data_IF_632142932028
#
_entry.id   IF_632142932028
#
_cell.length_a   1.000
_cell.length_b   1.000
_cell.length_c   1.000
_cell.angle_alpha   90.00
_cell.angle_beta   90.00
_cell.angle_gamma   90.00
#
_symmetry.space_group_name_H-M   'P 1'
#
loop_
_entity.id
_entity.type
_entity.pdbx_description
1 polymer ?
#
# COMPACT_ATOMS: atom_id res chain seq x y z
N UNK A 1 -20.93 7.65 -28.69
CA UNK A 1 -21.40 7.10 -27.52
C UNK A 1 -20.90 6.00 -26.61
N UNK A 2 -19.92 6.13 -25.85
CA UNK A 2 -19.50 5.12 -25.03
C UNK A 2 -20.32 4.39 -24.36
N UNK A 3 -21.05 3.27 -24.24
CA UNK A 3 -21.94 2.77 -23.66
C UNK A 3 -21.45 2.53 -22.45
N UNK A 4 -21.74 2.33 -21.09
CA UNK A 4 -21.31 1.66 -19.53
C UNK A 4 -21.45 0.58 -19.83
N UNK A 5 -20.37 -0.46 -19.60
CA UNK A 5 -20.18 -1.91 -19.09
C UNK A 5 -21.47 -2.07 -18.63
N UNK A 6 -21.72 -3.52 -18.40
CA UNK A 6 -23.15 -4.20 -18.08
C UNK A 6 -22.02 -4.29 -16.47
N UNK A 7 -23.18 -4.22 -15.31
CA UNK A 7 -22.93 -4.65 -14.04
C UNK A 7 -22.51 -5.97 -13.86
N UNK A 8 -21.16 -6.33 -13.46
CA UNK A 8 -20.70 -8.16 -13.37
C UNK A 8 -21.76 -8.70 -12.02
N UNK A 9 -22.27 -9.90 -12.15
CA UNK A 9 -23.59 -10.51 -11.51
C UNK A 9 -22.53 -10.68 -10.16
N UNK A 10 -21.18 -10.59 -9.95
CA UNK A 10 -20.58 -10.88 -8.18
C UNK A 10 -20.99 -8.85 -7.82
N UNK A 11 -20.60 -7.99 -8.50
CA UNK A 11 -21.02 -6.39 -8.36
C UNK A 11 -21.95 -6.28 -7.60
N UNK A 12 -23.45 -6.88 -8.55
CA UNK A 12 -24.40 -6.88 -8.06
C UNK A 12 -25.08 -7.37 -6.79
N UNK A 13 -24.53 -8.67 -6.65
CA UNK A 13 -24.20 -9.26 -5.39
C UNK A 13 -24.02 -8.64 -4.05
N UNK A 14 -22.64 -8.11 -4.24
CA UNK A 14 -22.02 -7.08 -3.14
C UNK A 14 -22.89 -5.73 -3.15
N UNK A 15 -23.49 -5.44 -4.26
CA UNK A 15 -23.96 -3.89 -4.05
C UNK A 15 -25.05 -3.96 -3.16
N UNK A 16 -26.08 -5.60 -3.32
CA UNK A 16 -27.03 -5.75 -2.94
C UNK A 16 -26.97 -6.18 -1.02
N UNK A 17 -25.96 -6.87 -0.86
CA UNK A 17 -25.28 -7.04 0.21
C UNK A 17 -24.61 -5.96 0.88
N UNK A 18 -24.29 -5.10 0.51
CA UNK A 18 -23.85 -3.68 1.22
C UNK A 18 -25.51 -2.90 1.67
N UNK A 19 -25.99 -3.19 0.51
CA UNK A 19 -27.17 -2.18 1.11
C UNK A 19 -27.87 -2.65 2.53
N UNK A 20 -27.98 -4.18 2.01
CA UNK A 20 -28.62 -4.90 3.45
C UNK A 20 -27.95 -5.12 4.65
N UNK A 21 -26.34 -4.93 4.70
CA UNK A 21 -25.62 -4.65 5.39
C UNK A 21 -26.08 -2.89 5.99
N UNK A 22 -26.54 -2.09 5.79
CA UNK A 22 -26.56 -0.13 6.00
C UNK A 22 -25.20 -0.02 5.80
N UNK A 23 -24.50 -0.24 4.93
CA UNK A 23 -23.03 0.67 4.97
C UNK A 23 -23.01 1.42 3.79
N UNK A 24 -22.34 2.53 3.79
CA UNK A 24 -22.16 3.30 2.62
C UNK A 24 -21.07 2.82 1.96
N UNK A 25 -21.16 3.36 0.59
CA UNK A 25 -19.84 2.84 -0.34
C UNK A 25 -18.74 2.99 0.41
N UNK A 26 -18.09 4.10 1.33
CA UNK A 26 -16.96 4.51 1.57
C UNK A 26 -16.70 3.53 2.91
N UNK A 27 -17.43 3.53 3.85
CA UNK A 27 -17.44 3.01 4.91
C UNK A 27 -16.96 1.35 4.53
N UNK A 28 -17.86 0.13 3.48
CA UNK A 28 -17.48 -0.74 2.90
C UNK A 28 -15.92 -1.01 2.42
N UNK A 29 -15.67 0.46 1.97
CA UNK A 29 -14.77 0.57 1.25
C UNK A 29 -13.37 0.18 2.12
N UNK A 30 -13.14 1.33 3.22
CA UNK A 30 -12.61 1.58 4.52
C UNK A 30 -12.50 0.52 4.86
N UNK A 31 -13.70 -0.95 5.14
CA UNK A 31 -13.47 -2.24 6.11
C UNK A 31 -13.00 -3.37 5.50
N UNK A 32 -12.89 -2.97 4.42
CA UNK A 32 -12.28 -3.68 3.20
C UNK A 32 -10.95 -3.69 2.87
N UNK A 33 -10.31 -2.38 3.24
CA UNK A 33 -8.88 -1.94 3.55
C UNK A 33 -8.61 -1.03 1.71
N UNK A 34 -9.63 -0.76 1.43
CA UNK A 34 -9.52 -0.20 -0.13
C UNK A 34 -10.04 1.58 -0.47
N UNK A 35 -9.26 1.99 -1.27
CA UNK A 35 -10.25 2.93 -1.87
C UNK A 35 -11.73 3.15 -2.17
N UNK A 36 -12.36 4.28 -2.12
CA UNK A 36 -14.13 4.01 -2.14
C UNK A 36 -13.72 4.14 -3.79
N UNK A 37 -13.01 4.41 -4.38
CA UNK A 37 -13.28 4.69 -6.07
C UNK A 37 -13.14 3.48 -6.25
N UNK A 38 -12.15 2.45 -6.12
CA UNK A 38 -11.71 1.01 -6.50
C UNK A 38 -12.85 -0.09 -6.35
N UNK A 39 -13.53 0.73 -4.62
CA UNK A 39 -14.79 -0.80 -4.18
C UNK A 39 -15.94 0.11 -5.14
N UNK A 40 -16.00 1.12 -6.00
CA UNK A 40 -17.27 1.19 -6.48
C UNK A 40 -17.46 1.19 -7.88
N UNK A 41 -15.44 0.78 -8.36
CA UNK A 41 -15.41 0.19 -9.73
C UNK A 41 -15.86 -1.05 -9.81
N UNK A 42 -15.46 -2.27 -8.81
CA UNK A 42 -15.74 -3.42 -9.41
C UNK A 42 -17.12 -3.57 -8.93
N UNK A 43 -17.50 -3.25 -7.61
CA UNK A 43 -18.90 -3.58 -7.89
C UNK A 43 -19.96 -2.60 -9.23
N UNK A 44 -19.79 -1.92 -9.83
CA UNK A 44 -19.97 -1.51 -11.30
C UNK A 44 -19.81 -2.16 -12.33
N UNK A 45 -18.96 -3.03 -12.22
CA UNK A 45 -18.41 -3.23 -13.07
C UNK A 45 -17.29 -2.56 -14.36
N UNK A 46 -17.20 -1.35 -13.72
CA UNK A 46 -16.56 -0.48 -15.02
C UNK A 46 -15.88 0.79 -14.09
N UNK A 47 -15.08 1.18 -15.17
CA UNK A 47 -14.19 2.52 -14.40
C UNK A 47 -13.85 3.66 -15.52
N UNK A 48 -14.13 4.55 -14.96
CA UNK A 48 -14.33 6.01 -16.14
C UNK A 48 -12.85 6.15 -16.25
N UNK A 49 -12.03 6.25 -17.47
CA UNK A 49 -10.46 6.85 -17.79
C UNK A 49 -11.04 8.02 -18.13
N UNK A 50 -11.47 8.29 -18.93
CA UNK A 50 -11.72 9.67 -19.37
C UNK A 50 -13.35 10.36 -19.81
N UNK A 51 -13.80 11.24 -19.83
CA UNK A 51 -14.73 12.04 -20.31
C UNK A 51 -15.39 11.10 -21.27
N UNK A 52 -16.74 10.32 -21.16
CA UNK A 52 -17.19 9.18 -22.00
C UNK A 52 -16.03 7.95 -22.88
N UNK A 53 -15.18 7.67 -21.61
CA UNK A 53 -14.58 6.43 -21.76
C UNK A 53 -14.68 5.52 -20.67
N UNK A 54 -15.37 4.40 -21.18
CA UNK A 54 -15.38 3.27 -19.96
C UNK A 54 -14.78 2.16 -20.17
N UNK A 55 -14.12 1.64 -18.91
CA UNK A 55 -12.78 0.09 -19.32
C UNK A 55 -13.49 -0.91 -18.07
N UNK A 56 -14.28 -2.06 -18.52
CA UNK A 56 -14.86 -2.94 -17.98
C UNK A 56 -13.83 -3.48 -16.89
N UNK A 57 -14.06 -3.25 -15.45
CA UNK A 57 -13.40 -3.63 -14.26
C UNK A 57 -13.72 -4.86 -13.59
N UNK A 58 -12.83 -6.18 -13.30
CA UNK A 58 -13.14 -7.27 -12.96
C UNK A 58 -12.30 -7.02 -11.64
N UNK A 59 -12.88 -7.41 -10.39
CA UNK A 59 -12.41 -7.73 -9.13
C UNK A 59 -10.80 -8.61 -9.41
N UNK A 60 -9.97 -9.23 -9.02
CA UNK A 60 -9.15 -9.87 -8.29
C UNK A 60 -10.27 -10.98 -7.71
N UNK A 61 -9.64 -11.99 -7.36
CA UNK A 61 -10.55 -12.95 -6.26
C UNK A 61 -10.37 -12.73 -5.15
N UNK A 62 -9.02 -12.64 -4.40
CA UNK A 62 -8.80 -11.76 -2.89
C UNK A 62 -9.57 -11.03 -2.69
N UNK A 63 -9.76 -10.03 -3.49
CA UNK A 63 -10.21 -8.36 -3.80
C UNK A 63 -12.00 -9.04 -3.42
N UNK A 64 -12.59 -9.81 -4.02
CA UNK A 64 -13.76 -9.60 -4.58
C UNK A 64 -14.11 -10.36 -2.92
N UNK A 65 -13.55 -11.55 -2.29
CA UNK A 65 -13.21 -12.13 -0.92
C UNK A 65 -13.28 -11.28 -0.17
N UNK A 66 -12.44 -10.22 0.40
CA UNK A 66 -12.56 -8.83 1.14
C UNK A 66 -13.77 -8.51 1.24
N UNK A 67 -13.93 -8.28 -0.38
CA UNK A 67 -15.29 -7.12 0.01
C UNK A 67 -17.03 -7.95 0.50
N UNK A 68 -16.61 -9.38 -0.20
CA UNK A 68 -17.57 -10.23 0.39
C UNK A 68 -17.89 -10.65 1.67
N UNK A 69 -16.73 -10.34 2.23
CA UNK A 69 -16.41 -10.82 3.46
C UNK A 69 -17.26 -9.39 4.54
N UNK A 70 -16.79 -8.36 4.01
CA UNK A 70 -17.33 -7.14 4.82
C UNK A 70 -19.02 -6.64 4.78
N UNK A 71 -19.18 -7.13 3.62
CA UNK A 71 -21.02 -6.81 3.65
C UNK A 71 -21.73 -8.43 3.96
N UNK A 72 -20.83 -9.44 4.45
CA UNK A 72 -21.48 -10.69 4.73
C UNK A 72 -22.42 -11.67 3.41
N UNK A 73 -21.79 -11.92 1.96
CA UNK A 73 -21.93 -12.58 0.86
C UNK A 73 -21.09 -14.10 1.29
N UNK A 74 -22.00 -15.14 1.08
CA UNK A 74 -21.31 -16.26 1.47
C UNK A 74 -20.35 -16.70 0.51
N UNK A 75 -19.79 -17.76 0.91
CA UNK A 75 -18.75 -18.62 -0.61
C UNK A 75 -19.62 -18.92 -1.48
N UNK A 76 -20.94 -19.71 -0.93
CA UNK A 76 -22.15 -20.38 -1.73
C UNK A 76 -22.76 -19.05 -3.07
N UNK A 77 -22.77 -18.27 -2.12
CA UNK A 77 -23.37 -16.96 -3.11
C UNK A 77 -22.19 -16.41 -4.05
N UNK A 78 -21.07 -16.67 -3.63
CA UNK A 78 -19.95 -16.07 -4.99
C UNK A 78 -20.22 -16.93 -6.17
N UNK A 79 -20.42 -18.55 -5.68
CA UNK A 79 -19.70 -19.91 -6.60
C UNK A 79 -21.24 -19.88 -7.48
N UNK A 80 -22.38 -19.37 -6.98
CA UNK A 80 -23.99 -18.73 -7.83
C UNK A 80 -24.03 -17.64 -8.67
N UNK A 81 -23.08 -16.96 -8.09
CA UNK A 81 -22.51 -15.29 -8.96
C UNK A 81 -21.51 -15.97 -9.91
N UNK A 82 -21.27 -17.34 -10.15
CA UNK A 82 -20.03 -17.45 -11.22
C UNK A 82 -18.80 -17.18 -10.97
N UNK A 83 -18.26 -16.95 -9.34
CA UNK A 83 -17.07 -16.24 -8.78
C UNK A 83 -16.63 -17.59 -7.74
N UNK A 84 -16.52 -18.93 -8.14
CA UNK A 84 -15.64 -19.82 -7.55
C UNK A 84 -14.24 -19.63 -7.26
N UNK A 85 -13.68 -18.77 -7.76
CA UNK A 85 -11.89 -18.27 -7.26
C UNK A 85 -12.21 -17.06 -6.63
N UNK A 86 -13.19 -16.52 -6.02
CA UNK A 86 -13.18 -15.63 -4.90
C UNK A 86 -14.02 -16.33 -4.43
N UNK A 87 -14.87 -17.85 -3.97
CA UNK A 87 -15.43 -18.07 -2.76
C UNK A 87 -14.33 -19.08 -1.95
N UNK A 88 -13.11 -19.96 -2.82
CA UNK A 88 -12.25 -20.47 -2.04
C UNK A 88 -11.30 -19.58 -1.66
N UNK A 89 -10.86 -18.27 -2.00
CA UNK A 89 -10.30 -17.55 -1.33
C UNK A 89 -10.94 -16.77 -0.28
N UNK A 90 -12.57 -16.95 0.04
CA UNK A 90 -13.66 -16.33 1.04
C UNK A 90 -13.18 -17.57 2.16
N UNK A 91 -12.93 -19.01 1.56
CA UNK A 91 -13.08 -20.08 2.51
C UNK A 91 -11.88 -19.77 3.43
N UNK A 92 -10.97 -19.64 2.71
CA UNK A 92 -9.83 -19.74 3.39
C UNK A 92 -9.48 -18.24 4.28
N UNK A 93 -10.06 -16.98 4.19
CA UNK A 93 -9.67 -16.25 4.86
C UNK A 93 -11.00 -16.72 6.23
N UNK A 94 -12.24 -17.59 6.02
CA UNK A 94 -13.21 -17.65 6.70
C UNK A 94 -12.60 -18.84 7.75
N UNK A 95 -11.54 -19.58 7.08
CA UNK A 95 -10.85 -20.75 8.10
C UNK A 95 -9.84 -20.36 8.74
N UNK A 96 -9.50 -18.93 8.53
CA UNK A 96 -8.48 -18.49 9.69
C UNK A 96 -8.85 -17.55 10.72
N UNK A 97 -9.98 -17.68 10.73
CA UNK A 97 -11.21 -16.70 11.57
C UNK A 97 -11.97 -17.40 12.84
N UNK A 98 -12.01 -18.96 12.79
CA UNK A 98 -12.59 -19.67 13.79
C UNK A 98 -11.29 -21.29 13.86
N UNK A 99 -11.36 -21.54 15.54
CA UNK A 99 -11.52 -21.15 16.52
C UNK A 99 -10.69 -21.68 17.77
N UNK A 100 -9.88 -21.30 18.59
CA UNK A 100 -9.23 -20.84 19.78
C UNK A 100 -10.47 -19.74 20.59
N UNK A 101 -11.60 -20.47 21.68
CA UNK A 101 -12.02 -19.99 22.55
C UNK A 101 -11.19 -19.73 23.95
N UNK A 102 -11.12 -18.85 24.29
CA UNK A 102 -10.66 -18.11 25.77
C UNK A 102 -9.38 -17.17 25.45
N UNK A 103 -9.40 -15.90 25.14
CA UNK A 103 -9.15 -15.05 26.13
C UNK A 103 -9.75 -13.41 25.33
N UNK A 104 -10.47 -12.92 25.64
CA UNK A 104 -10.30 -11.74 25.76
C UNK A 104 -9.97 -10.58 24.75
N UNK A 105 -10.90 -10.26 23.73
CA UNK A 105 -10.60 -9.06 23.25
C UNK A 105 -10.09 -8.25 23.02
N UNK A 106 -9.43 -8.12 21.47
CA UNK A 106 -9.50 -7.20 20.69
C UNK A 106 -9.67 -7.14 19.27
N UNK A 107 -10.09 -6.20 18.19
CA UNK A 107 -10.54 -6.38 17.06
C UNK A 107 -9.51 -6.25 15.79
N UNK A 108 -9.80 -7.44 15.07
CA UNK A 108 -8.68 -8.18 14.17
C UNK A 108 -8.39 -6.57 13.48
N UNK A 109 -6.60 -6.89 13.33
CA UNK A 109 -5.92 -6.47 12.44
C UNK A 109 -6.05 -6.01 10.86
N UNK A 110 -5.70 -4.59 10.07
CA UNK A 110 -4.52 -3.62 10.30
C UNK A 110 -3.17 -4.46 10.18
N UNK A 111 -3.33 -4.73 8.77
CA UNK A 111 -1.96 -5.24 8.31
C UNK A 111 -1.33 -4.11 7.83
N UNK A 112 -2.04 -2.63 8.05
CA UNK A 112 -1.11 -1.42 7.30
C UNK A 112 -0.84 -0.59 8.77
N UNK A 113 -1.72 -0.94 9.53
CA UNK A 113 -0.79 -0.38 11.61
C UNK A 113 0.22 -1.23 12.11
N UNK A 114 0.32 -2.75 11.96
CA UNK A 114 0.90 -3.39 12.35
C UNK A 114 1.97 -2.76 12.31
N UNK A 115 2.67 -2.19 11.08
CA UNK A 115 4.26 -1.54 10.60
C UNK A 115 4.32 -0.55 11.85
N UNK A 116 3.31 0.42 12.42
CA UNK A 116 3.26 1.40 13.38
C UNK A 116 3.66 0.89 14.79
N UNK A 117 3.55 -0.27 14.99
CA UNK A 117 3.44 -1.01 16.75
C UNK A 117 4.45 -2.37 16.73
N UNK A 118 5.84 -2.28 16.69
CA UNK A 118 6.93 -2.91 15.87
C UNK A 118 6.57 -4.53 17.18
N UNK A 119 5.98 -4.32 18.49
CA UNK A 119 5.80 -5.40 19.67
C UNK A 119 4.46 -5.76 19.32
N UNK A 120 3.44 -5.05 18.77
CA UNK A 120 1.94 -5.45 18.66
C UNK A 120 2.29 -7.39 18.19
N UNK A 121 1.90 -8.17 19.19
CA UNK A 121 1.40 -9.15 18.53
C UNK A 121 2.13 -10.79 18.69
N UNK A 122 3.64 -9.77 19.03
CA UNK A 122 4.96 -11.04 19.79
C UNK A 122 4.50 -11.98 20.51
N UNK A 123 5.27 -13.65 20.62
CA UNK A 123 4.95 -14.57 21.14
C UNK A 123 5.46 -13.91 22.86
N UNK A 124 5.03 -14.47 23.76
CA UNK A 124 5.53 -14.46 25.01
C UNK A 124 7.17 -14.72 25.34
N UNK A 125 7.07 -16.15 24.24
CA UNK A 125 8.38 -17.30 24.55
C UNK A 125 9.21 -16.23 23.65
N UNK A 126 10.80 -15.76 24.21
CA UNK A 126 11.93 -15.54 23.54
C UNK A 126 12.42 -16.26 22.09
N UNK A 127 12.19 -17.58 22.12
CA UNK A 127 12.29 -17.98 21.05
C UNK A 127 11.77 -18.04 19.58
N UNK A 128 10.61 -18.10 20.11
CA UNK A 128 10.28 -17.62 18.92
C UNK A 128 9.40 -16.12 18.75
N UNK A 129 9.74 -15.11 19.58
CA UNK A 129 10.27 -13.77 19.37
C UNK A 129 11.07 -13.31 18.52
N UNK A 130 12.21 -14.38 19.00
CA UNK A 130 13.53 -13.44 17.98
C UNK A 130 13.34 -13.90 16.22
N UNK A 131 12.70 -14.90 15.96
CA UNK A 131 13.22 -14.69 14.34
C UNK A 131 11.95 -13.86 13.74
N UNK A 132 10.80 -13.28 14.53
CA UNK A 132 9.56 -12.93 14.15
C UNK A 132 10.30 -11.31 14.21
N UNK A 133 10.77 -10.73 15.44
CA UNK A 133 11.39 -9.43 15.39
C UNK A 133 12.89 -9.55 14.35
N UNK A 134 13.73 -10.46 14.04
CA UNK A 134 14.86 -9.82 12.46
C UNK A 134 14.03 -10.03 11.42
N UNK A 135 12.76 -10.32 11.41
CA UNK A 135 12.08 -10.63 10.09
C UNK A 135 11.45 -9.13 9.74
N UNK A 136 10.93 -8.32 10.99
CA UNK A 136 10.42 -7.63 10.92
C UNK A 136 11.52 -6.03 10.78
N UNK A 137 12.55 -6.05 11.06
CA UNK A 137 13.77 -5.69 11.11
C UNK A 137 13.93 -5.40 9.84
N UNK A 138 13.99 -6.74 8.94
CA UNK A 138 14.49 -6.67 7.55
C UNK A 138 13.53 -5.79 6.80
N UNK A 139 12.09 -6.10 6.73
CA UNK A 139 11.38 -5.59 6.03
C UNK A 139 10.76 -4.11 6.16
N UNK A 140 11.70 -3.13 7.52
CA UNK A 140 11.16 -2.06 8.00
C UNK A 140 12.41 -1.43 6.82
N UNK A 141 13.66 -2.33 7.20
CA UNK A 141 15.06 -1.96 6.85
C UNK A 141 14.79 -1.80 5.01
N UNK A 142 13.96 -2.61 4.70
CA UNK A 142 14.07 -2.94 3.56
C UNK A 142 12.84 -1.23 2.62
N UNK A 143 12.07 -1.16 3.33
CA UNK A 143 10.93 -0.28 3.30
C UNK A 143 11.45 1.01 3.98
N UNK A 144 12.63 1.13 4.34
CA UNK A 144 13.34 2.42 4.67
C UNK A 144 14.48 2.38 2.91
N UNK A 145 15.26 1.84 2.49
CA UNK A 145 15.85 1.98 1.87
C UNK A 145 14.78 1.89 0.74
N UNK A 146 14.11 1.49 0.33
CA UNK A 146 13.28 1.81 -0.55
C UNK A 146 12.42 3.25 -0.96
N UNK A 147 12.13 3.61 0.59
CA UNK A 147 11.52 5.08 0.81
C UNK A 147 12.96 5.86 0.47
N UNK A 148 14.31 5.77 0.94
CA UNK A 148 15.52 7.09 0.81
C UNK A 148 15.83 6.52 -0.59
N UNK A 149 16.20 5.62 -1.93
CA UNK A 149 16.11 5.21 -2.69
C UNK A 149 15.15 6.06 -3.81
N UNK A 150 14.15 6.26 -2.88
CA UNK A 150 13.14 7.53 -3.86
C UNK A 150 13.67 8.77 -4.08
N UNK A 151 14.04 8.93 -3.49
CA UNK A 151 14.84 10.26 -3.16
C UNK A 151 16.66 10.58 -2.98
N UNK A 152 17.24 9.63 -3.61
CA UNK A 152 18.77 9.70 -3.58
C UNK A 152 19.26 9.64 -5.08
N UNK A 153 19.62 10.62 -5.85
CA UNK A 153 20.40 10.73 -6.57
C UNK A 153 21.33 9.55 -7.59
N UNK A 154 20.85 9.19 -8.90
CA UNK A 154 22.27 8.57 -9.68
C UNK A 154 23.24 10.04 -9.73
N UNK A 155 24.02 9.81 -8.63
CA UNK A 155 25.36 10.23 -8.44
C UNK A 155 26.38 9.05 -9.57
N UNK A 156 26.11 9.29 -10.95
CA UNK A 156 27.09 8.67 -11.40
C UNK A 156 28.51 9.85 -11.96
N UNK A 157 28.98 9.95 -10.98
CA UNK A 157 30.51 10.14 -11.23
C UNK A 157 30.92 9.34 -12.38
N UNK A 158 31.40 10.42 -13.55
CA UNK A 158 32.30 10.12 -14.58
C UNK A 158 31.88 9.56 -16.08
N UNK A 159 31.00 10.11 -16.78
CA UNK A 159 31.23 9.77 -18.10
C UNK A 159 30.58 10.76 -19.23
N UNK A 160 31.75 11.66 -19.47
CA UNK A 160 31.75 12.61 -19.97
C UNK A 160 31.08 12.49 -21.69
N UNK A 161 30.04 13.37 -21.83
CA UNK A 161 30.26 13.43 -23.18
C UNK A 161 29.03 12.93 -23.91
N UNK A 162 28.21 12.11 -23.72
CA UNK A 162 26.50 11.94 -25.14
C UNK A 162 25.57 12.90 -24.25
N UNK A 163 25.36 14.01 -25.12
CA UNK A 163 24.18 14.54 -25.38
C UNK A 163 23.20 13.40 -25.00
N UNK A 164 22.80 12.95 -24.49
CA UNK A 164 21.85 11.44 -24.42
C UNK A 164 20.66 12.56 -24.39
N UNK A 165 19.54 12.40 -25.02
CA UNK A 165 18.17 13.12 -24.94
C UNK A 165 16.90 12.74 -23.36
N UNK A 166 17.49 13.98 -22.75
CA UNK A 166 17.10 13.80 -21.74
C UNK A 166 15.58 13.01 -21.27
N UNK A 167 14.67 13.04 -22.37
CA UNK A 167 13.84 12.09 -22.36
C UNK A 167 13.80 10.78 -22.19
N UNK A 168 15.14 10.09 -22.01
CA UNK A 168 15.52 8.63 -21.87
C UNK A 168 15.65 8.46 -19.94
N UNK A 169 15.57 9.55 -19.24
CA UNK A 169 15.30 9.47 -18.10
C UNK A 169 14.14 9.35 -17.13
N UNK A 170 12.97 9.60 -17.75
CA UNK A 170 11.96 9.72 -17.67
C UNK A 170 11.29 8.48 -17.13
N UNK A 171 10.42 8.28 -16.85
CA UNK A 171 9.18 7.02 -16.12
C UNK A 171 8.52 6.67 -17.41
N UNK A 172 8.50 5.46 -17.62
CA UNK A 172 7.91 4.67 -19.24
C UNK A 172 6.78 5.46 -19.62
N UNK A 173 6.01 5.83 -19.02
CA UNK A 173 4.56 6.68 -19.11
C UNK A 173 4.77 8.21 -19.41
N UNK A 174 5.58 8.86 -19.01
CA UNK A 174 6.03 10.13 -19.38
C UNK A 174 6.76 10.01 -20.60
N UNK A 175 7.49 9.05 -20.56
CA UNK A 175 8.60 8.73 -21.71
C UNK A 175 7.24 8.70 -22.95
N UNK A 176 6.43 7.91 -22.86
CA UNK A 176 5.32 7.46 -23.78
C UNK A 176 4.65 8.78 -24.34
N UNK A 177 3.91 9.11 -23.04
CA UNK A 177 3.27 11.22 -23.47
C UNK A 177 4.25 11.78 -24.19
N UNK A 178 5.60 11.83 -23.97
CA UNK A 178 6.48 12.59 -25.15
C UNK A 178 6.44 12.42 -26.17
N UNK A 179 6.98 11.34 -26.31
CA UNK A 179 7.02 10.70 -27.66
C UNK A 179 5.78 10.80 -28.70
N UNK A 180 4.82 10.70 -28.00
CA UNK A 180 3.16 10.69 -28.41
C UNK A 180 2.90 12.31 -28.39
N UNK A 181 3.68 13.02 -28.23
CA UNK A 181 3.43 14.63 -28.47
C UNK A 181 1.87 14.85 -27.69
N UNK A 182 2.21 13.95 -25.97
CA UNK A 182 0.73 14.73 -25.73
C UNK A 182 0.82 15.72 -24.46
N UNK A 183 2.53 16.00 -24.33
CA UNK A 183 3.18 16.92 -23.67
C UNK A 183 3.20 18.32 -24.47
N UNK A 184 2.01 19.20 -24.01
CA UNK A 184 2.31 20.26 -24.92
C UNK A 184 3.63 21.73 -23.74
N UNK A 185 3.68 21.35 -22.92
CA UNK A 185 4.31 22.29 -21.90
C UNK A 185 5.06 21.50 -20.52
N UNK A 186 6.36 22.09 -20.37
CA UNK A 186 7.67 21.83 -19.11
C UNK A 186 6.94 23.20 -17.94
N UNK A 187 6.47 23.02 -16.70
CA UNK A 187 6.44 23.51 -15.73
C UNK A 187 7.39 23.30 -14.91
N UNK A 188 8.54 23.70 -14.14
CA UNK A 188 8.90 23.06 -12.85
C UNK A 188 8.44 24.02 -11.64
N UNK A 189 8.00 23.43 -11.08
CA UNK A 189 7.02 23.73 -9.85
C UNK A 189 8.24 23.74 -8.67
N UNK A 190 8.10 24.43 -8.05
CA UNK A 190 8.81 25.16 -6.57
C UNK A 190 7.98 24.81 -5.89
N UNK A 191 7.87 23.43 -5.12
CA UNK A 191 7.21 22.77 -3.83
C UNK A 191 7.66 23.24 -2.49
N UNK A 192 9.28 23.77 -2.24
CA UNK A 192 9.61 23.92 -1.21
C UNK A 192 9.03 25.17 -0.37
N UNK A 193 8.90 24.64 0.85
CA UNK A 193 8.86 25.53 2.05
C UNK A 193 9.85 26.39 2.07
N UNK A 194 9.32 27.74 2.52
CA UNK A 194 10.25 28.36 2.65
C UNK A 194 11.77 28.65 3.67
N UNK A 195 12.73 27.95 2.57
CA UNK A 195 14.11 27.43 3.55
C UNK A 195 14.32 26.38 2.82
N UNK A 196 13.61 25.23 2.28
CA UNK A 196 13.99 24.22 1.59
C UNK A 196 14.43 24.21 0.23
N UNK A 197 15.25 23.22 0.01
CA UNK A 197 16.02 22.96 -1.22
C UNK A 197 15.21 21.23 -2.23
N UNK A 198 14.13 21.65 -1.42
CA UNK A 198 13.93 20.41 -2.63
C UNK A 198 12.74 20.56 -3.85
N UNK A 199 13.07 20.74 -4.84
CA UNK A 199 12.42 21.08 -6.05
C UNK A 199 11.80 19.54 -6.44
N UNK A 200 10.25 20.13 -6.51
CA UNK A 200 9.62 19.15 -7.27
C UNK A 200 9.45 18.91 -8.82
N UNK A 201 10.04 18.29 -9.26
CA UNK A 201 9.61 18.14 -11.07
C UNK A 201 8.00 17.70 -11.31
N UNK A 202 6.80 18.57 -11.57
CA UNK A 202 5.38 18.00 -11.61
C UNK A 202 5.62 17.84 -13.58
N UNK A 203 5.48 16.78 -14.36
CA UNK A 203 4.53 16.62 -16.04
C UNK A 203 3.41 16.62 -15.63
N UNK A 204 2.81 17.83 -16.54
CA UNK A 204 1.58 18.29 -16.62
C UNK A 204 1.26 17.72 -18.55
N UNK A 205 -0.28 16.76 -18.50
CA UNK A 205 -0.51 16.88 -19.77
C UNK A 205 -1.77 17.12 -19.96
N UNK A 206 -1.97 18.26 -20.79
CA UNK A 206 -3.00 19.38 -20.88
C UNK A 206 -3.04 21.05 -20.76
N UNK A 207 -3.87 21.54 -21.08
CA UNK A 207 -3.76 23.34 -20.38
C UNK A 207 -3.27 23.71 -18.94
N UNK A 208 -2.16 24.88 -19.40
CA UNK A 208 -1.97 25.36 -18.37
C UNK A 208 -2.98 25.44 -17.27
N UNK A 209 -2.75 25.01 -15.59
CA UNK A 209 -3.74 24.84 -14.34
C UNK A 209 -4.10 26.27 -14.75
N UNK A 210 -5.20 26.67 -14.00
CA UNK A 210 -5.25 28.27 -13.45
C UNK A 210 -4.26 28.19 -11.79
N UNK A 211 -4.41 29.99 -11.82
CA UNK A 211 -3.35 29.89 -10.15
C UNK A 211 -3.99 29.25 -9.01
N UNK A 212 -4.98 29.01 -8.87
CA UNK A 212 -5.60 28.41 -8.09
C UNK A 212 -5.29 27.02 -8.05
N UNK A 213 -5.94 26.47 -8.98
CA UNK A 213 -5.56 24.92 -9.16
C UNK A 213 -3.68 24.88 -9.02
N UNK A 214 -2.84 25.54 -9.47
CA UNK A 214 -1.94 25.50 -9.23
C UNK A 214 -1.62 25.52 -7.47
N UNK A 215 -2.57 26.63 -6.74
CA UNK A 215 -1.84 26.23 -5.64
C UNK A 215 -2.21 25.31 -4.83
N UNK A 216 -3.69 24.95 -4.99
CA UNK A 216 -4.38 23.45 -4.64
C UNK A 216 -2.98 22.32 -4.86
N UNK A 217 -2.35 22.29 -6.30
CA UNK A 217 -1.35 21.52 -6.57
C UNK A 217 -0.35 21.28 -5.33
N UNK A 218 0.02 22.52 -5.38
CA UNK A 218 1.49 22.97 -4.28
C UNK A 218 0.84 22.58 -2.90
N UNK A 219 -0.13 22.54 -2.51
CA UNK A 219 -0.59 22.12 -0.59
C UNK A 219 -0.72 20.65 -0.86
N UNK A 220 -1.38 20.00 -2.34
CA UNK A 220 -1.28 18.59 -1.87
C UNK A 220 -0.32 18.09 -2.22
N UNK A 221 0.85 18.42 -2.87
CA UNK A 221 2.63 17.94 -2.50
C UNK A 221 3.18 18.18 -1.58
N UNK A 222 2.85 19.44 -0.92
CA UNK A 222 3.48 19.58 0.35
C UNK A 222 2.54 18.74 1.41
N UNK A 223 1.48 17.97 1.31
CA UNK A 223 1.30 17.30 2.33
C UNK A 223 0.77 15.93 2.54
N UNK A 224 1.69 16.07 1.07
CA UNK A 224 2.18 14.32 0.66
C UNK A 224 3.77 14.09 0.84
N UNK A 225 4.53 15.07 0.52
CA UNK A 225 5.60 15.29 1.50
C UNK A 225 5.66 15.14 3.24
N UNK A 226 5.03 15.85 3.93
CA UNK A 226 4.93 15.80 4.89
C UNK A 226 4.23 14.84 5.37
N UNK A 227 3.03 13.90 4.90
CA UNK A 227 2.63 12.42 5.14
C UNK A 227 3.66 11.47 4.93
N UNK A 228 4.86 11.56 4.04
CA UNK A 228 6.15 10.59 3.60
C UNK A 228 6.75 10.98 4.45
N UNK A 229 7.56 11.95 5.05
CA UNK A 229 8.27 12.18 5.85
C UNK A 229 7.94 12.07 7.35
N UNK A 230 6.45 11.97 7.79
CA UNK A 230 6.09 11.57 8.63
C UNK A 230 6.02 9.82 8.97
N UNK A 231 5.61 9.21 7.94
CA UNK A 231 5.99 7.77 7.73
C UNK A 231 7.45 7.48 8.32
N UNK A 232 8.32 8.53 7.16
CA UNK A 232 9.93 7.96 7.81
C UNK A 232 10.22 7.67 8.60
N UNK A 233 9.82 9.13 9.63
CA UNK A 233 10.36 8.72 10.88
C UNK A 233 9.32 8.01 11.76
N UNK A 234 8.08 7.64 11.69
CA UNK A 234 7.62 6.48 12.17
C UNK A 234 8.25 5.20 12.10
N UNK A 235 8.75 5.04 11.01
CA UNK A 235 8.92 3.50 10.87
C UNK A 235 10.69 3.57 10.96
N UNK A 236 11.34 4.52 11.34
CA UNK A 236 12.60 4.81 11.74
C UNK A 236 12.39 4.47 13.47
N UNK A 237 11.85 4.84 14.09
CA UNK A 237 11.02 5.16 15.07
C UNK A 237 10.79 3.59 15.91
N UNK A 238 10.24 2.73 14.99
CA UNK A 238 9.52 1.35 14.91
C UNK A 238 11.07 0.43 14.93
N UNK A 239 11.48 0.84 13.54
CA UNK A 239 13.18 0.26 13.59
C UNK A 239 13.61 -0.43 14.56
N UNK A 240 13.87 1.14 15.38
CA UNK A 240 14.91 1.26 17.18
C UNK A 240 14.36 0.31 17.96
N UNK A 241 12.73 0.50 18.24
CA UNK A 241 12.15 -0.18 18.90
C UNK A 241 12.36 -1.56 18.63
N UNK A 242 12.11 -2.68 17.58
CA UNK A 242 11.84 -3.76 17.42
C UNK A 242 13.71 -4.27 17.21
N UNK A 243 14.18 -2.97 17.38
CA UNK A 243 16.09 -3.76 17.68
C UNK A 243 16.05 -3.68 19.42
N UNK A 244 15.44 -3.12 20.08
CA UNK A 244 15.90 -3.01 21.22
C UNK A 244 15.30 -3.66 22.11
N UNK A 245 13.83 -4.56 21.17
CA UNK A 245 13.38 -5.74 21.67
C UNK A 245 14.05 -7.39 21.51
N UNK A 246 14.73 -7.19 20.14
CA UNK A 246 15.14 -8.41 19.86
C UNK A 246 16.42 -8.29 21.01
N UNK A 247 17.38 -7.25 21.43
CA UNK A 247 18.72 -7.19 22.15
C UNK A 247 18.00 -7.87 23.63
N UNK A 248 17.00 -7.38 24.15
CA UNK A 248 15.92 -7.61 25.48
C UNK A 248 16.13 -9.23 25.40
N UNK A 249 15.12 -9.38 24.18
CA UNK A 249 14.81 -11.18 23.79
C UNK A 249 16.33 -12.32 23.68
N UNK A 250 17.61 -11.73 23.45
CA UNK A 250 18.66 -12.55 23.00
C UNK A 250 19.10 -12.53 24.46
N UNK A 251 18.90 -11.27 25.46
CA UNK A 251 19.37 -11.29 26.65
C UNK A 251 18.50 -12.18 27.85
N UNK A 252 17.46 -12.31 27.66
CA UNK A 252 16.58 -12.93 28.47
C UNK A 252 16.78 -14.29 27.84
N UNK A 253 17.13 -14.78 26.66
CA UNK A 253 17.41 -16.23 26.54
C UNK A 253 18.46 -16.86 26.56
N UNK A 254 19.83 -15.81 26.94
CA UNK A 254 21.18 -15.94 27.04
C UNK A 254 20.97 -16.29 28.51
N UNK A 255 20.15 -15.34 29.77
CA UNK A 255 20.05 -15.58 30.86
C UNK A 255 19.25 -17.13 31.62
N UNK A 256 18.23 -17.63 30.56
CA UNK A 256 18.02 -18.68 30.58
C UNK A 256 18.17 -20.03 30.60
N UNK A 257 19.73 -20.02 29.78
CA UNK A 257 20.72 -21.19 29.38
C UNK A 257 20.04 -21.51 27.97
N UNK A 258 19.71 -20.96 27.18
CA UNK A 258 18.10 -21.30 26.51
C UNK A 258 19.02 -21.16 24.94
N UNK A 259 19.76 -20.39 24.59
CA UNK A 259 20.66 -20.13 23.80
C UNK A 259 22.20 -20.70 24.37
N UNK A 260 22.05 -21.85 23.86
CA UNK A 260 23.41 -22.67 24.03
C UNK A 260 24.61 -21.85 23.96
N UNK A 261 25.70 -21.61 24.60
CA UNK A 261 26.97 -20.60 23.80
C UNK A 261 27.76 -21.34 23.30
N UNK A 262 27.23 -22.20 22.36
CA UNK A 262 28.51 -22.49 20.72
C UNK A 262 28.48 -20.88 19.88
N UNK A 263 28.70 -20.12 20.74
CA UNK A 263 29.53 -18.76 20.07
C UNK A 263 31.01 -19.95 19.27
N UNK A 264 30.57 -20.06 17.88
CA UNK A 264 31.78 -20.04 17.31
C UNK A 264 32.87 -19.45 17.53
N UNK A 265 33.52 -19.68 18.14
CA UNK A 265 34.88 -18.73 17.84
C UNK A 265 35.62 -18.46 16.25
N UNK A 266 35.04 -17.03 16.00
CA UNK A 266 35.70 -16.70 14.76
C UNK A 266 37.16 -16.14 15.28
N UNK A 267 37.85 -17.61 15.16
CA UNK A 267 39.48 -17.30 14.97
C UNK A 267 39.94 -17.36 13.48
N UNK A 268 39.22 -16.66 12.51
CA UNK A 268 40.14 -16.95 11.26
C UNK A 268 40.33 -15.57 10.38
#
# INVERSE_FOLDING_TARGET
MAERPEQLPEGHLIALAQKRARLSGRKAADLAGMSEGHWRAIVSGSRSISKGVWVAVRGPADTIARMAQVVGVTPEQLEEAGRADAAEELRAELAHTKPTDEISGTKPSSAARSLTDPLAGLPDDPKERIPILRERIRILSEARDAAEGASGDDESEGEEDKEGDATSRLPGPVRQAFEEGQVEEWHLLDVSEAGDEGMLLIAWVGPRPGPDEMRQLQEDAAASRRRREGMVMDMIVALHEARQALYAAEDEARASGELDEEMPDDDQ
#
